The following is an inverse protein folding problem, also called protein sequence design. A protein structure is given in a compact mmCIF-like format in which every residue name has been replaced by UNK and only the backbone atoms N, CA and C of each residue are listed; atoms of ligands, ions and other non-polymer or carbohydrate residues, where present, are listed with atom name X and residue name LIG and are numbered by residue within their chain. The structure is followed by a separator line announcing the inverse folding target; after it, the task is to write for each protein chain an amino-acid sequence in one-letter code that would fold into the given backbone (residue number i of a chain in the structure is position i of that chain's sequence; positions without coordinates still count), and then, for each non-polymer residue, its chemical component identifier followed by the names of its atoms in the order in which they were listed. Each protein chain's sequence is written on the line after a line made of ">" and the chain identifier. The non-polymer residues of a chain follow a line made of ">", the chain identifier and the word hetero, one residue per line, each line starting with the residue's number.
data_IF_948801504209
#
_entry.id   IF_948801504209
#
_cell.length_a   1.000
_cell.length_b   1.000
_cell.length_c   1.000
_cell.angle_alpha   90.00
_cell.angle_beta   90.00
_cell.angle_gamma   90.00
#
_symmetry.space_group_name_H-M   'P 1'
#
loop_
_entity.id
_entity.type
_entity.pdbx_description
1 polymer ?
#
# COMPACT_ATOMS: atom_id res chain seq x y z
N UNK A 1 30.55 -30.60 2.62
CA UNK A 1 29.69 -29.63 2.05
C UNK A 1 28.57 -30.76 0.84
N UNK A 2 27.53 -31.05 1.18
CA UNK A 2 26.95 -31.37 0.63
C UNK A 2 26.04 -30.92 -0.45
N UNK A 3 26.44 -30.75 -2.02
CA UNK A 3 25.14 -29.77 -2.57
C UNK A 3 23.90 -30.71 -3.09
N UNK A 4 23.01 -30.51 -2.88
CA UNK A 4 21.51 -31.20 -3.32
C UNK A 4 21.29 -30.78 -4.68
N UNK A 5 21.13 -31.17 -5.72
CA UNK A 5 20.72 -30.93 -6.33
C UNK A 5 19.39 -31.01 -7.16
N UNK A 6 18.34 -30.95 -6.97
CA UNK A 6 16.76 -31.19 -7.57
C UNK A 6 16.56 -30.87 -8.97
N UNK A 7 16.40 -31.49 -9.96
CA UNK A 7 16.02 -31.31 -11.14
C UNK A 7 14.24 -31.76 -10.97
N UNK A 8 13.34 -31.10 -11.85
CA UNK A 8 11.72 -31.36 -12.24
C UNK A 8 12.37 -32.47 -13.52
N UNK A 9 11.77 -33.65 -13.19
CA UNK A 9 11.83 -34.37 -15.00
C UNK A 9 10.62 -34.69 -15.11
N UNK A 10 10.28 -34.35 -16.73
CA UNK A 10 9.06 -34.16 -16.73
C UNK A 10 8.74 -35.50 -17.21
N UNK A 11 7.01 -35.88 -17.46
CA UNK A 11 6.75 -37.29 -17.51
C UNK A 11 6.99 -37.62 -18.63
N UNK A 12 7.08 -36.81 -19.77
CA UNK A 12 7.84 -37.62 -21.08
C UNK A 12 9.20 -38.45 -20.62
N UNK A 13 10.17 -38.05 -19.86
CA UNK A 13 11.30 -38.41 -20.38
C UNK A 13 11.24 -39.88 -18.96
N UNK A 14 9.73 -39.41 -17.82
CA UNK A 14 9.65 -40.75 -17.15
C UNK A 14 9.20 -42.20 -17.98
N UNK A 15 8.81 -42.27 -18.90
CA UNK A 15 8.63 -43.07 -19.67
C UNK A 15 9.56 -44.00 -20.41
N UNK A 16 10.37 -43.02 -20.97
CA UNK A 16 11.97 -43.86 -21.55
C UNK A 16 12.43 -44.41 -20.73
N UNK A 17 12.71 -43.87 -19.42
CA UNK A 17 13.67 -44.65 -18.64
C UNK A 17 13.54 -46.33 -18.23
N UNK A 18 12.20 -46.54 -18.01
CA UNK A 18 11.77 -48.08 -17.83
C UNK A 18 11.81 -49.20 -18.81
N UNK A 19 12.99 -48.74 -18.74
CA UNK A 19 13.68 -50.11 -19.57
C UNK A 19 14.41 -51.49 -18.44
N UNK A 20 14.46 -52.34 -18.35
CA UNK A 20 14.78 -53.19 -17.43
C UNK A 20 15.46 -53.34 -15.79
N UNK A 21 15.05 -53.16 -14.94
CA UNK A 21 15.94 -54.16 -13.94
C UNK A 21 16.17 -55.09 -14.01
N UNK A 22 17.75 -55.61 -13.62
CA UNK A 22 18.77 -56.21 -13.52
C UNK A 22 19.43 -55.87 -12.31
N UNK A 23 18.86 -56.78 -10.81
CA UNK A 23 19.48 -57.07 -9.66
C UNK A 23 20.31 -55.74 -8.81
N UNK A 24 20.15 -55.33 -7.85
CA UNK A 24 20.94 -55.10 -6.56
C UNK A 24 21.83 -53.71 -7.04
N UNK A 25 21.17 -52.74 -7.04
CA UNK A 25 22.26 -51.21 -6.26
C UNK A 25 21.68 -50.65 -5.21
N UNK A 26 22.42 -51.28 -4.04
CA UNK A 26 21.73 -50.46 -2.81
C UNK A 26 21.92 -48.43 -2.84
N UNK A 27 22.12 -48.07 -3.69
CA UNK A 27 22.30 -46.46 -3.93
C UNK A 27 20.98 -46.09 -4.18
N UNK A 28 19.25 -46.53 -4.93
CA UNK A 28 18.49 -45.63 -5.14
C UNK A 28 17.46 -46.00 -3.63
N UNK A 29 17.18 -45.13 -3.20
CA UNK A 29 15.54 -44.50 -1.96
C UNK A 29 15.28 -43.64 -3.22
N UNK A 30 14.11 -44.07 -3.56
CA UNK A 30 13.16 -43.48 -4.31
C UNK A 30 12.02 -43.09 -3.54
N UNK A 31 11.53 -41.70 -2.86
CA UNK A 31 10.00 -41.43 -2.55
C UNK A 31 8.64 -40.85 -2.73
N UNK A 32 9.10 -41.16 -4.34
CA UNK A 32 7.25 -40.86 -5.02
C UNK A 32 7.39 -39.57 -5.05
N UNK A 33 8.74 -38.45 -4.92
CA UNK A 33 8.26 -37.11 -5.69
C UNK A 33 9.69 -36.59 -6.34
N UNK A 34 10.65 -37.27 -6.36
CA UNK A 34 11.91 -37.13 -6.52
C UNK A 34 13.08 -37.77 -6.35
N UNK A 35 13.84 -37.59 -7.51
CA UNK A 35 14.98 -38.54 -7.11
C UNK A 35 16.18 -38.37 -7.13
N UNK A 36 16.72 -38.70 -5.88
CA UNK A 36 17.66 -37.90 -4.87
C UNK A 36 19.20 -38.71 -5.61
N UNK A 37 19.59 -37.89 -6.79
CA UNK A 37 21.29 -38.76 -6.72
C UNK A 37 22.22 -38.07 -5.67
N UNK A 38 22.95 -39.18 -4.86
CA UNK A 38 23.61 -38.61 -4.24
C UNK A 38 25.43 -38.59 -4.93
N UNK A 39 25.72 -37.32 -5.31
CA UNK A 39 27.04 -37.37 -5.65
C UNK A 39 27.99 -37.24 -4.69
N UNK A 40 28.83 -38.51 -4.41
CA UNK A 40 29.91 -38.45 -3.72
C UNK A 40 30.45 -37.20 -3.13
N UNK A 41 31.11 -37.10 -2.44
CA UNK A 41 31.99 -35.51 -1.61
C UNK A 41 33.03 -35.82 -3.44
N UNK A 42 32.82 -34.68 -4.21
CA UNK A 42 34.45 -35.00 -5.13
C UNK A 42 35.53 -35.16 -4.28
N UNK A 43 35.87 -36.66 -4.08
CA UNK A 43 37.00 -36.88 -4.02
C UNK A 43 38.13 -36.71 -4.87
N UNK A 44 39.11 -35.77 -4.56
CA UNK A 44 40.19 -35.41 -5.39
C UNK A 44 40.23 -36.34 -6.27
N UNK A 45 39.84 -36.67 -7.92
CA UNK A 45 40.04 -37.30 -8.59
C UNK A 45 41.58 -37.01 -9.07
N UNK A 46 42.69 -37.62 -8.40
CA UNK A 46 43.76 -37.22 -9.04
C UNK A 46 43.85 -38.35 -10.25
N UNK A 47 43.50 -37.51 -10.99
CA UNK A 47 43.71 -37.70 -12.89
C UNK A 47 45.34 -38.51 -13.06
N UNK A 48 46.11 -38.53 -11.86
CA UNK A 48 47.59 -38.99 -11.86
C UNK A 48 47.91 -40.40 -11.36
N UNK A 49 46.62 -41.08 -11.27
CA UNK A 49 46.87 -42.74 -11.32
C UNK A 49 45.88 -43.24 -11.85
N UNK A 50 46.03 -43.39 -13.05
CA UNK A 50 45.77 -44.54 -13.93
C UNK A 50 47.01 -45.49 -13.99
N UNK A 51 47.02 -46.29 -13.07
CA UNK A 51 48.05 -47.24 -12.90
C UNK A 51 48.22 -47.75 -14.58
N UNK A 52 48.94 -47.36 -14.78
CA UNK A 52 49.36 -48.07 -16.17
C UNK A 52 49.59 -49.58 -15.91
N UNK A 53 48.11 -50.55 -16.62
CA UNK A 53 47.85 -51.64 -16.53
C UNK A 53 49.12 -52.11 -17.92
N UNK A 54 50.43 -52.24 -17.59
CA UNK A 54 51.29 -52.82 -18.53
C UNK A 54 50.97 -54.67 -18.26
N UNK A 55 49.53 -54.76 -18.12
CA UNK A 55 49.56 -56.00 -18.07
C UNK A 55 49.72 -56.89 -19.31
N UNK A 56 51.06 -57.72 -19.15
CA UNK A 56 51.51 -58.39 -20.29
C UNK A 56 51.06 -59.99 -19.95
N UNK A 57 50.38 -60.38 -21.50
CA UNK A 57 49.84 -62.13 -20.74
C UNK A 57 51.07 -62.54 -21.63
N UNK A 58 51.59 -64.09 -20.69
CA UNK A 58 52.57 -64.56 -21.25
C UNK A 58 52.02 -65.71 -21.87
N UNK A 59 52.45 -66.53 -22.52
CA UNK A 59 51.61 -67.84 -22.87
C UNK A 59 53.16 -69.42 -21.82
N UNK A 60 52.25 -70.01 -21.28
CA UNK A 60 52.82 -71.24 -20.73
C UNK A 60 53.42 -72.14 -21.58
N UNK A 61 54.27 -72.71 -21.24
CA UNK A 61 54.94 -73.80 -22.06
C UNK A 61 54.11 -74.86 -22.44
N UNK A 62 52.86 -74.98 -21.43
CA UNK A 62 51.38 -75.79 -21.73
C UNK A 62 50.19 -75.13 -22.48
N UNK A 63 50.77 -73.89 -22.52
CA UNK A 63 49.78 -73.35 -23.82
C UNK A 63 48.88 -72.57 -23.64
N UNK A 64 49.02 -72.09 -22.21
CA UNK A 64 47.69 -71.03 -21.52
C UNK A 64 48.27 -69.69 -21.48
N UNK A 65 47.41 -69.00 -21.55
CA UNK A 65 47.52 -67.25 -21.09
C UNK A 65 47.45 -66.91 -19.75
N UNK A 66 48.67 -66.32 -19.30
CA UNK A 66 48.86 -66.08 -17.67
C UNK A 66 49.46 -64.60 -18.05
N UNK A 67 48.82 -64.32 -16.62
CA UNK A 67 48.45 -62.40 -16.38
C UNK A 67 49.96 -62.45 -15.64
N UNK A 68 50.50 -61.46 -16.33
CA UNK A 68 52.16 -60.82 -15.26
C UNK A 68 52.08 -59.44 -15.03
N UNK A 69 52.43 -59.49 -13.35
CA UNK A 69 53.13 -58.53 -13.34
C UNK A 69 54.18 -57.16 -14.08
N UNK A 70 54.07 -56.38 -13.38
CA UNK A 70 54.87 -55.25 -14.06
C UNK A 70 56.38 -55.35 -13.58
N UNK A 71 56.23 -55.73 -12.33
CA UNK A 71 57.52 -56.04 -11.39
C UNK A 71 58.64 -57.85 -11.93
N UNK A 72 57.66 -58.28 -12.87
CA UNK A 72 58.22 -60.03 -13.16
C UNK A 72 58.53 -59.18 -14.87
N UNK A 73 58.17 -58.74 -15.70
CA UNK A 73 58.73 -58.50 -17.03
C UNK A 73 59.73 -57.52 -17.30
N UNK A 74 60.46 -58.32 -17.99
CA UNK A 74 61.82 -58.06 -18.35
C UNK A 74 62.02 -57.18 -19.80
N UNK A 75 60.59 -56.59 -20.32
CA UNK A 75 59.98 -55.85 -21.22
C UNK A 75 60.68 -54.43 -21.10
N UNK A 76 61.10 -53.88 -21.80
CA UNK A 76 61.54 -52.23 -21.73
C UNK A 76 60.06 -51.30 -21.53
N UNK A 77 59.81 -50.64 -20.51
CA UNK A 77 58.90 -49.44 -20.63
C UNK A 77 58.91 -48.87 -21.63
N UNK A 78 57.75 -48.91 -22.12
CA UNK A 78 56.94 -48.50 -23.16
C UNK A 78 57.22 -46.44 -23.50
N UNK A 79 57.94 -46.59 -24.57
CA UNK A 79 58.81 -45.30 -24.59
C UNK A 79 57.58 -44.68 -24.58
N UNK A 80 57.36 -43.07 -24.24
CA UNK A 80 56.76 -42.44 -24.67
C UNK A 80 56.41 -41.69 -26.47
N UNK A 81 55.69 -42.20 -26.84
CA UNK A 81 55.37 -41.63 -28.85
C UNK A 81 55.79 -40.05 -28.60
N UNK A 82 57.25 -40.21 -29.45
CA UNK A 82 57.50 -38.68 -29.96
C UNK A 82 56.48 -37.76 -30.39
N UNK A 83 55.55 -38.14 -31.07
CA UNK A 83 54.18 -37.22 -31.29
C UNK A 83 53.87 -36.77 -30.30
N UNK A 84 53.30 -37.38 -29.19
CA UNK A 84 52.60 -36.44 -27.53
C UNK A 84 53.96 -36.04 -26.80
N UNK A 85 54.92 -35.96 -27.06
CA UNK A 85 56.47 -35.35 -26.52
C UNK A 85 56.29 -33.72 -27.19
N UNK A 86 56.12 -34.15 -28.32
CA UNK A 86 55.65 -32.81 -28.92
C UNK A 86 54.71 -31.92 -28.97
N UNK A 87 53.29 -32.51 -28.83
CA UNK A 87 52.28 -31.72 -28.30
C UNK A 87 52.55 -31.29 -26.95
N UNK A 88 52.49 -32.05 -25.66
CA UNK A 88 52.92 -31.27 -24.65
C UNK A 88 54.07 -30.36 -24.40
N UNK A 89 55.57 -29.89 -25.19
CA UNK A 89 56.51 -29.16 -25.43
C UNK A 89 55.66 -27.83 -25.92
N UNK A 90 54.80 -27.97 -27.16
CA UNK A 90 53.81 -26.98 -27.78
C UNK A 90 52.78 -26.42 -26.50
N UNK A 91 52.65 -27.49 -26.26
CA UNK A 91 50.98 -26.90 -24.72
C UNK A 91 52.36 -26.03 -24.23
N UNK A 92 53.08 -26.20 -23.45
CA UNK A 92 53.66 -25.57 -22.57
C UNK A 92 54.20 -24.43 -23.00
N UNK A 93 54.76 -24.60 -24.17
CA UNK A 93 55.56 -23.23 -24.70
C UNK A 93 54.39 -22.36 -25.45
N UNK A 94 53.14 -22.44 -25.63
CA UNK A 94 52.12 -21.93 -25.91
C UNK A 94 51.47 -20.77 -24.38
N UNK A 95 51.05 -21.67 -23.71
CA UNK A 95 51.40 -21.40 -22.09
C UNK A 95 52.18 -20.56 -21.42
N UNK A 96 53.35 -21.08 -21.76
CA UNK A 96 54.54 -19.57 -21.55
C UNK A 96 54.73 -18.66 -21.93
N UNK A 97 53.81 -18.53 -23.43
CA UNK A 97 53.87 -17.53 -23.99
C UNK A 97 52.83 -16.53 -23.69
N UNK A 98 51.56 -17.17 -23.59
CA UNK A 98 50.38 -16.43 -23.31
C UNK A 98 49.95 -16.23 -21.59
N UNK A 99 50.92 -16.44 -20.94
CA UNK A 99 51.02 -16.29 -19.38
C UNK A 99 49.89 -16.95 -18.56
N UNK A 100 49.09 -17.68 -19.14
CA UNK A 100 48.18 -18.48 -18.62
C UNK A 100 48.59 -19.66 -18.02
N UNK A 101 47.81 -19.63 -16.45
CA UNK A 101 47.72 -20.20 -15.12
C UNK A 101 47.17 -21.54 -15.28
N UNK A 102 47.29 -22.48 -14.41
CA UNK A 102 46.59 -23.43 -13.91
C UNK A 102 45.84 -23.16 -13.12
N UNK A 103 44.37 -23.56 -13.08
CA UNK A 103 43.41 -23.35 -11.78
C UNK A 103 42.10 -23.09 -12.94
N UNK A 104 41.61 -21.71 -12.56
CA UNK A 104 40.24 -21.68 -12.82
C UNK A 104 40.33 -21.70 -14.22
N UNK A 105 38.68 -22.03 -14.88
CA UNK A 105 38.51 -21.69 -16.56
C UNK A 105 38.91 -20.40 -17.17
N UNK A 106 39.89 -20.95 -18.05
CA UNK A 106 39.86 -19.27 -19.29
C UNK A 106 39.92 -20.00 -20.50
N UNK A 107 39.58 -18.71 -21.22
CA UNK A 107 39.51 -18.84 -22.52
C UNK A 107 40.31 -19.27 -23.31
N UNK A 108 41.56 -18.48 -22.63
CA UNK A 108 42.36 -18.26 -23.69
C UNK A 108 43.63 -20.16 -23.74
N UNK A 109 43.31 -20.79 -22.45
CA UNK A 109 43.59 -21.46 -22.02
C UNK A 109 43.02 -23.03 -22.77
N UNK A 110 41.77 -22.60 -22.84
CA UNK A 110 40.89 -23.82 -23.45
C UNK A 110 40.99 -23.26 -25.45
N UNK A 111 41.70 -21.97 -25.99
CA UNK A 111 41.79 -21.91 -27.10
C UNK A 111 43.17 -23.01 -27.37
N UNK A 112 44.19 -22.34 -26.89
CA UNK A 112 45.72 -23.39 -27.06
C UNK A 112 45.18 -25.42 -26.71
N UNK A 113 44.62 -25.39 -26.09
CA UNK A 113 44.01 -26.57 -26.29
C UNK A 113 43.05 -27.61 -27.09
N UNK A 114 42.31 -26.30 -27.67
CA UNK A 114 41.51 -26.67 -28.96
C UNK A 114 42.59 -26.83 -29.87
N UNK A 115 43.36 -25.99 -30.44
CA UNK A 115 44.37 -25.95 -31.34
C UNK A 115 45.34 -27.09 -31.37
N UNK A 116 45.83 -27.49 -30.19
CA UNK A 116 46.64 -28.91 -30.06
C UNK A 116 46.00 -29.81 -30.55
N UNK A 117 44.32 -30.00 -29.71
CA UNK A 117 43.82 -30.89 -30.05
C UNK A 117 43.66 -31.42 -31.30
N UNK A 118 43.27 -30.43 -32.59
CA UNK A 118 42.95 -29.88 -33.73
C UNK A 118 44.37 -31.00 -34.31
N UNK A 119 45.38 -30.23 -34.51
CA UNK A 119 46.39 -30.93 -34.54
C UNK A 119 46.75 -32.28 -34.56
N UNK A 120 46.04 -32.63 -33.09
CA UNK A 120 45.99 -34.38 -32.96
C UNK A 120 45.48 -35.27 -33.64
N UNK A 121 44.13 -34.41 -33.56
CA UNK A 121 43.16 -35.17 -34.62
C UNK A 121 43.62 -35.27 -35.92
N UNK A 122 44.10 -34.28 -37.02
CA UNK A 122 44.83 -34.12 -37.83
C UNK A 122 45.88 -34.83 -38.45
N UNK A 123 46.63 -36.05 -37.07
CA UNK A 123 47.67 -36.59 -37.10
C UNK A 123 47.12 -38.55 -37.10
N UNK A 124 45.90 -38.42 -36.85
CA UNK A 124 45.34 -39.59 -36.39
C UNK A 124 44.58 -40.33 -37.83
N UNK A 125 45.31 -40.94 -38.27
CA UNK A 125 44.40 -41.80 -39.47
C UNK A 125 43.23 -42.73 -39.14
N UNK A 126 43.25 -43.65 -38.18
CA UNK A 126 42.71 -44.52 -38.07
C UNK A 126 41.34 -43.74 -36.87
N UNK A 127 41.68 -42.96 -36.16
CA UNK A 127 40.68 -42.30 -34.64
C UNK A 127 40.78 -40.99 -35.06
N UNK A 128 41.04 -40.29 -36.28
CA UNK A 128 41.09 -39.33 -36.59
C UNK A 128 39.40 -38.62 -36.56
N UNK A 129 38.48 -39.45 -37.36
CA UNK A 129 36.73 -39.35 -37.81
C UNK A 129 36.53 -38.94 -36.50
N UNK A 130 36.38 -40.42 -35.65
CA UNK A 130 35.85 -40.00 -34.38
C UNK A 130 36.33 -38.59 -33.40
N UNK A 131 37.06 -38.41 -33.32
CA UNK A 131 37.69 -37.43 -32.41
C UNK A 131 37.24 -36.05 -32.94
N UNK A 132 37.59 -36.28 -33.97
CA UNK A 132 36.32 -35.09 -34.80
C UNK A 132 35.52 -34.80 -34.63
N UNK A 133 34.60 -35.81 -34.65
CA UNK A 133 33.09 -35.86 -34.00
C UNK A 133 32.95 -35.25 -32.64
N UNK A 134 33.51 -36.05 -31.92
CA UNK A 134 33.59 -35.34 -30.96
C UNK A 134 33.63 -34.14 -29.83
N UNK A 135 35.25 -33.28 -31.03
CA UNK A 135 35.40 -31.94 -31.01
C UNK A 135 34.11 -31.23 -31.56
N UNK A 136 33.57 -31.53 -32.78
CA UNK A 136 32.06 -30.68 -33.09
C UNK A 136 31.31 -30.91 -32.04
N UNK A 137 30.58 -32.13 -31.51
CA UNK A 137 29.76 -31.96 -30.26
C UNK A 137 30.23 -31.21 -28.83
N UNK A 138 31.10 -31.09 -28.74
CA UNK A 138 32.04 -30.09 -27.57
C UNK A 138 31.48 -28.91 -28.37
N UNK A 139 32.38 -28.46 -29.37
CA UNK A 139 32.12 -27.28 -29.58
C UNK A 139 30.88 -26.39 -30.39
N UNK A 140 29.54 -27.65 -30.30
CA UNK A 140 28.57 -26.87 -30.79
C UNK A 140 28.27 -26.86 -29.56
N UNK A 141 28.06 -27.53 -28.24
CA UNK A 141 27.51 -27.33 -27.56
C UNK A 141 28.21 -25.72 -26.77
N UNK A 142 29.69 -25.29 -26.58
CA UNK A 142 30.23 -24.01 -26.41
C UNK A 142 29.62 -23.44 -26.71
N UNK A 143 29.13 -23.51 -28.10
CA UNK A 143 28.24 -21.85 -28.62
C UNK A 143 27.36 -21.68 -27.99
N UNK A 144 26.26 -22.90 -28.19
CA UNK A 144 24.74 -22.95 -27.69
C UNK A 144 25.03 -22.12 -25.97
N UNK A 145 25.87 -22.60 -25.38
CA UNK A 145 25.94 -21.97 -23.92
C UNK A 145 26.65 -20.51 -23.96
N UNK A 146 27.35 -20.33 -25.03
CA UNK A 146 27.64 -18.68 -25.20
C UNK A 146 26.73 -17.75 -25.87
N UNK A 147 25.82 -18.91 -26.25
CA UNK A 147 24.29 -17.64 -26.75
C UNK A 147 23.24 -18.05 -26.05
N UNK A 148 23.17 -18.79 -24.93
CA UNK A 148 22.11 -18.81 -24.09
C UNK A 148 22.82 -17.26 -22.68
N UNK A 149 24.07 -17.65 -22.29
CA UNK A 149 24.77 -16.31 -21.90
C UNK A 149 24.38 -14.36 -22.59
N UNK A 150 24.77 -14.80 -23.50
CA UNK A 150 24.27 -13.78 -24.46
C UNK A 150 22.68 -12.96 -23.94
N UNK A 151 21.74 -14.05 -24.45
CA UNK A 151 20.29 -13.94 -24.23
C UNK A 151 19.94 -13.57 -22.37
N UNK A 152 21.07 -13.64 -21.18
CA UNK A 152 20.53 -13.40 -19.92
C UNK A 152 21.43 -12.34 -19.68
N UNK A 153 22.23 -11.90 -20.86
CA UNK A 153 22.98 -10.15 -20.48
C UNK A 153 21.78 -9.17 -20.53
N UNK A 154 21.09 -8.88 -21.13
CA UNK A 154 20.23 -7.56 -21.58
C UNK A 154 19.05 -8.29 -20.12
N UNK A 155 18.94 -9.33 -19.68
CA UNK A 155 18.05 -9.03 -18.41
C UNK A 155 18.60 -8.69 -17.02
N UNK A 156 19.91 -9.23 -16.64
CA UNK A 156 20.58 -8.33 -16.10
C UNK A 156 20.90 -6.54 -16.08
N UNK A 157 20.96 -6.18 -17.21
CA UNK A 157 20.92 -5.05 -17.43
C UNK A 157 19.59 -4.51 -16.66
N UNK A 158 18.76 -4.99 -17.52
CA UNK A 158 17.15 -4.36 -17.06
C UNK A 158 16.90 -4.68 -15.45
N UNK A 159 17.41 -5.75 -15.06
CA UNK A 159 17.40 -5.97 -13.25
C UNK A 159 18.38 -4.76 -12.86
N UNK A 160 19.33 -4.69 -13.25
CA UNK A 160 20.33 -3.24 -12.60
C UNK A 160 19.14 -2.31 -12.16
N UNK A 161 18.85 -1.84 -13.86
CA UNK A 161 18.06 -0.92 -13.93
C UNK A 161 16.86 -0.52 -12.90
N UNK A 162 15.88 -1.67 -13.00
CA UNK A 162 14.56 -1.67 -12.30
C UNK A 162 15.35 -1.27 -10.49
N UNK A 163 16.09 -2.61 -10.17
CA UNK A 163 17.09 -2.24 -8.79
C UNK A 163 17.13 -0.50 -8.76
N UNK A 164 17.54 0.28 -9.42
CA UNK A 164 18.20 1.27 -8.80
C UNK A 164 16.92 1.99 -9.15
N UNK A 165 16.10 2.32 -10.17
CA UNK A 165 14.65 2.77 -9.95
C UNK A 165 13.63 2.50 -8.51
N UNK A 166 14.06 1.38 -7.93
CA UNK A 166 13.18 1.10 -7.04
C UNK A 166 13.57 1.98 -5.75
N UNK A 167 15.30 1.78 -5.63
CA UNK A 167 15.79 2.77 -4.60
C UNK A 167 15.76 3.86 -4.32
N UNK A 168 15.89 4.63 -5.96
CA UNK A 168 15.57 5.85 -6.09
C UNK A 168 13.93 6.06 -5.48
N UNK A 169 13.26 5.43 -5.83
CA UNK A 169 11.78 5.59 -5.48
C UNK A 169 11.62 5.30 -3.79
N UNK A 170 12.05 4.65 -3.35
CA UNK A 170 11.95 4.46 -1.78
C UNK A 170 13.05 5.92 -1.47
N UNK A 171 13.78 6.10 -1.48
CA UNK A 171 14.44 7.34 -1.27
C UNK A 171 13.63 8.84 -1.46
N UNK A 172 13.01 8.92 -2.63
CA UNK A 172 11.91 9.92 -2.82
C UNK A 172 10.97 9.85 -1.31
N UNK A 173 9.96 9.01 -1.37
CA UNK A 173 9.12 8.10 -0.54
C UNK A 173 10.28 8.58 0.95
N UNK A 174 10.76 8.45 1.31
CA UNK A 174 11.63 8.93 2.65
C UNK A 174 11.88 10.41 2.44
N UNK A 175 12.55 10.69 1.47
CA UNK A 175 12.40 12.07 1.66
C UNK A 175 11.40 13.11 2.10
N UNK A 176 9.75 13.10 1.23
CA UNK A 176 8.94 13.36 1.38
C UNK A 176 8.48 13.49 2.38
N UNK A 177 8.46 11.96 3.19
CA UNK A 177 8.11 11.85 4.76
C UNK A 177 8.45 12.28 5.90
N UNK A 178 9.91 12.45 5.54
CA UNK A 178 10.70 13.25 6.58
C UNK A 178 10.60 15.50 6.25
N UNK A 179 9.88 15.48 5.17
CA UNK A 179 9.59 16.43 5.23
C UNK A 179 7.93 16.80 6.03
N UNK A 180 7.36 16.07 5.46
CA UNK A 180 6.13 15.81 6.26
C UNK A 180 6.02 16.03 8.13
N UNK A 181 6.74 14.70 8.56
CA UNK A 181 7.13 14.77 10.29
C UNK A 181 8.15 16.20 10.57
N UNK A 182 8.72 16.68 9.49
CA UNK A 182 9.18 17.74 10.30
C UNK A 182 8.28 19.33 10.08
N UNK A 183 7.35 18.97 9.09
CA UNK A 183 6.23 20.13 9.11
C UNK A 183 5.64 19.84 10.39
N UNK A 184 5.06 18.42 10.45
CA UNK A 184 3.94 18.39 11.63
C UNK A 184 4.70 19.01 12.87
N UNK A 185 6.26 18.02 13.35
CA UNK A 185 6.58 18.43 14.49
C UNK A 185 6.56 19.93 14.98
N UNK A 186 6.88 20.95 13.10
CA UNK A 186 6.61 22.56 13.93
C UNK A 186 5.33 23.27 14.43
N UNK A 187 4.42 22.30 13.87
CA UNK A 187 3.02 22.09 14.03
C UNK A 187 1.96 22.42 15.01
N UNK A 188 2.54 21.03 15.68
CA UNK A 188 2.60 20.20 16.84
C UNK A 188 3.02 21.41 18.37
N UNK A 189 4.33 21.62 18.13
CA UNK A 189 5.25 23.08 18.64
C UNK A 189 4.27 24.12 18.65
N UNK A 190 3.87 24.28 17.73
CA UNK A 190 3.08 25.64 17.50
C UNK A 190 1.85 25.67 18.74
N UNK A 191 1.10 24.80 18.24
CA UNK A 191 -0.48 24.61 18.99
C UNK A 191 -0.20 24.13 20.45
N UNK A 192 1.08 23.07 20.81
CA UNK A 192 1.31 23.13 22.14
C UNK A 192 1.95 24.47 22.46
N UNK A 193 2.16 25.21 22.09
CA UNK A 193 2.16 26.94 22.72
C UNK A 193 1.76 27.81 22.96
N UNK A 194 0.26 27.64 22.06
CA UNK A 194 -0.98 28.41 21.82
C UNK A 194 -1.68 27.90 23.05
N UNK A 195 -2.01 26.49 23.28
CA UNK A 195 -2.59 26.18 24.37
C UNK A 195 -1.98 26.47 25.59
N UNK A 196 -0.88 26.24 25.78
CA UNK A 196 0.10 26.76 27.15
C UNK A 196 -0.35 28.50 26.87
N UNK A 197 -0.42 29.26 26.72
CA UNK A 197 -0.82 30.68 26.37
C UNK A 197 -2.46 31.01 26.93
N UNK A 198 -3.24 30.00 25.87
CA UNK A 198 -4.78 29.92 26.49
C UNK A 198 -4.82 29.38 28.01
N UNK A 199 -4.26 28.52 28.37
CA UNK A 199 -4.17 28.14 29.31
C UNK A 199 -3.89 29.17 30.65
N UNK A 200 -2.90 29.53 30.58
CA UNK A 200 -2.23 30.91 31.69
C UNK A 200 -3.45 32.48 31.23
N UNK A 201 -3.81 32.70 30.01
CA UNK A 201 -4.19 33.49 30.05
C UNK A 201 -5.83 32.70 30.69
N UNK A 202 -6.63 31.94 30.99
CA UNK A 202 -7.82 31.63 31.89
C UNK A 202 -7.80 31.78 33.09
N UNK A 203 -6.14 30.90 33.58
CA UNK A 203 -5.70 31.38 34.76
C UNK A 203 -5.78 32.85 35.03
N UNK A 204 -5.29 33.35 34.38
CA UNK A 204 -5.13 34.95 34.81
C UNK A 204 -6.67 35.59 34.90
N UNK A 205 -7.57 35.23 33.80
CA UNK A 205 -8.90 35.73 33.99
C UNK A 205 -9.85 35.24 35.15
N UNK A 206 -9.62 33.68 35.47
CA UNK A 206 -10.56 33.58 36.94
C UNK A 206 -10.14 34.44 37.60
N UNK A 207 -8.68 34.81 38.45
CA UNK A 207 -7.78 35.00 39.20
C UNK A 207 -8.70 36.90 39.32
N UNK A 208 -9.08 37.53 38.20
CA UNK A 208 -9.69 38.46 37.86
C UNK A 208 -11.16 38.69 38.39
N UNK A 209 -11.48 37.54 37.39
CA UNK A 209 -13.27 37.18 38.43
C UNK A 209 -13.39 37.03 39.94
N UNK A 210 -12.62 36.14 40.18
CA UNK A 210 -12.29 36.16 41.44
C UNK A 210 -12.36 37.84 42.08
N UNK A 211 -11.64 37.91 42.00
CA UNK A 211 -10.96 39.23 42.42
C UNK A 211 -12.39 40.53 42.53
N UNK A 212 -12.63 40.76 41.18
CA UNK A 212 -13.98 41.41 40.90
C UNK A 212 -15.24 40.81 41.94
N UNK A 213 -15.63 39.68 41.79
CA UNK A 213 -16.33 38.96 42.42
C UNK A 213 -16.83 39.48 44.15
N UNK A 214 -15.31 39.29 44.84
CA UNK A 214 -14.81 39.51 45.77
C UNK A 214 -14.98 41.25 46.15
N UNK A 215 -14.67 42.24 45.30
CA UNK A 215 -14.92 43.40 45.71
C UNK A 215 -16.51 43.72 45.01
N UNK A 216 -17.04 43.17 44.29
CA UNK A 216 -18.49 43.62 44.13
C UNK A 216 -19.19 43.22 45.78
N UNK A 217 -19.05 41.92 45.82
CA UNK A 217 -19.94 41.49 47.47
C UNK A 217 -19.66 42.84 48.34
N UNK A 218 -18.25 43.13 48.63
CA UNK A 218 -17.65 43.95 49.58
C UNK A 218 -18.79 45.18 49.38
N UNK A 219 -18.85 45.61 48.18
CA UNK A 219 -19.61 46.81 47.97
C UNK A 219 -21.17 46.72 48.12
N UNK A 220 -21.68 45.82 47.60
CA UNK A 220 -22.83 45.06 48.43
C UNK A 220 -23.08 45.49 49.83
N UNK A 221 -22.45 44.39 50.71
CA UNK A 221 -22.18 45.14 51.97
C UNK A 221 -22.77 45.89 52.41
N UNK A 222 -21.41 46.79 51.95
CA UNK A 222 -21.04 48.35 52.06
C UNK A 222 -22.76 49.35 51.87
N UNK A 223 -23.15 48.58 50.57
CA UNK A 223 -25.00 49.72 50.67
C UNK A 223 -25.74 49.24 51.36
N UNK A 224 -25.63 47.72 51.24
CA UNK A 224 -26.86 47.22 52.86
C UNK A 224 -26.53 47.77 54.17
N UNK A 225 -25.36 48.03 54.78
CA UNK A 225 -24.73 48.74 55.63
C UNK A 225 -25.79 50.68 55.59
N UNK A 226 -24.85 51.05 54.48
CA UNK A 226 -25.67 52.43 54.17
C UNK A 226 -26.94 52.52 54.18
N UNK A 227 -27.46 51.86 53.60
CA UNK A 227 -29.38 51.90 53.50
C UNK A 227 -29.73 51.09 54.68
N UNK A 228 -29.50 50.67 55.67
CA UNK A 228 -29.54 50.22 57.03
C UNK A 228 -29.68 51.25 58.13
N UNK A 229 -28.21 51.88 57.85
CA UNK A 229 -28.37 53.05 58.22
C UNK A 229 -29.14 54.14 57.80
N UNK A 230 -29.71 54.63 56.53
CA UNK A 230 -30.84 55.59 56.28
C UNK A 230 -31.71 55.19 56.62
N UNK A 231 -32.20 53.80 56.81
CA UNK A 231 -33.36 53.85 57.47
C UNK A 231 -33.96 53.55 58.77
N UNK A 232 -32.93 53.49 59.92
CA UNK A 232 -32.56 53.98 60.96
C UNK A 232 -32.65 55.82 61.32
N UNK A 233 -31.95 56.26 60.57
CA UNK A 233 -32.16 57.73 60.21
C UNK A 233 -33.22 58.22 59.75
N UNK A 234 -33.84 57.90 59.01
CA UNK A 234 -35.32 58.10 58.26
C UNK A 234 -36.66 57.70 59.49
N UNK A 235 -35.91 57.09 60.42
CA UNK A 235 -37.41 56.15 61.36
C UNK A 235 -37.38 56.97 62.68
N UNK A 236 -35.80 57.79 62.99
CA UNK A 236 -35.67 58.88 63.95
C UNK A 236 -36.35 59.65 63.43
N UNK A 237 -36.15 60.71 62.31
CA UNK A 237 -36.45 61.91 61.61
C UNK A 237 -38.13 61.61 61.31
N UNK A 238 -38.83 60.34 61.31
CA UNK A 238 -40.25 60.48 61.29
C UNK A 238 -40.83 60.62 62.84
N UNK A 239 -39.99 59.67 63.71
CA UNK A 239 -40.08 59.96 65.05
C UNK A 239 -40.56 61.42 65.78
N UNK A 240 -39.11 62.17 65.42
CA UNK A 240 -39.21 63.78 65.58
C UNK A 240 -40.03 64.27 64.69
N UNK A 241 -40.77 64.36 63.88
CA UNK A 241 -41.55 64.66 62.65
C UNK A 241 -42.87 64.55 63.34
N UNK A 242 -43.28 63.15 63.91
CA UNK A 242 -44.10 62.84 64.95
C UNK A 242 -44.80 64.00 65.99
N UNK A 243 -43.19 64.17 66.42
CA UNK A 243 -43.74 64.91 68.16
C UNK A 243 -43.80 66.32 67.16
N UNK A 244 -43.34 66.80 66.56
CA UNK A 244 -42.93 67.87 65.88
C UNK A 244 -44.00 68.27 65.70
N UNK A 245 -44.99 67.55 64.75
CA UNK A 245 -46.40 67.38 64.45
C UNK A 245 -47.63 67.19 65.59
N UNK A 246 -47.45 66.85 66.60
CA UNK A 246 -48.10 66.69 68.25
C UNK A 246 -48.03 67.60 68.67
N UNK A 247 -46.95 68.84 68.46
CA UNK A 247 -46.65 70.15 69.12
C UNK A 247 -47.71 70.88 68.50
N UNK A 248 -47.58 70.63 66.83
CA UNK A 248 -48.15 71.43 66.04
C UNK A 248 -49.42 71.09 65.76
N UNK A 249 -49.75 70.12 66.33
CA UNK A 249 -51.78 70.27 66.47
C UNK A 249 -52.37 70.60 67.79
N UNK A 250 -51.40 70.94 68.79
CA UNK A 250 -51.55 71.21 70.19
C UNK A 250 -51.67 72.99 69.30
N UNK A 251 -50.61 73.20 68.94
CA UNK A 251 -50.66 74.87 68.11
C UNK A 251 -51.44 75.07 67.12
N UNK A 252 -52.22 74.52 66.70
CA UNK A 252 -53.24 74.44 65.36
C UNK A 252 -54.71 74.10 66.16
N UNK A 253 -54.78 73.37 67.16
CA UNK A 253 -56.16 73.66 68.01
C UNK A 253 -56.25 75.48 68.34
N UNK A 254 -55.33 76.04 68.07
CA UNK A 254 -55.54 77.52 68.57
C UNK A 254 -55.99 78.74 67.06
N UNK A 255 -55.62 77.59 66.02
CA UNK A 255 -55.84 78.84 64.50
C UNK A 255 -56.10 77.71 63.33
N UNK A 256 -57.12 77.51 63.02
CA UNK A 256 -58.16 77.19 61.66
C UNK A 256 -58.63 78.64 61.22
N UNK A 257 -58.10 78.86 60.09
CA UNK A 257 -58.73 79.29 58.65
C UNK A 257 -57.45 79.52 57.81
N UNK A 258 -57.85 78.92 56.94
CA UNK A 258 -56.46 78.82 55.71
C UNK A 258 -57.05 78.80 54.39
N UNK A 259 -58.01 79.50 53.78
CA UNK A 259 -57.97 80.35 52.34
C UNK A 259 -56.69 79.98 51.70
N UNK A 260 -56.29 79.28 50.70
CA UNK A 260 -55.87 79.07 49.74
C UNK A 260 -55.08 80.24 49.31
N UNK A 261 -53.73 80.75 49.19
CA UNK A 261 -53.15 81.97 49.02
C UNK A 261 -52.98 81.73 47.59
N UNK A 262 -52.69 83.01 46.48
CA UNK A 262 -52.33 82.95 45.58
C UNK A 262 -50.68 82.98 45.36
N UNK A 263 -50.48 83.03 46.43
CA UNK A 263 -48.62 82.55 46.23
C UNK A 263 -48.42 81.34 46.23
N UNK A 264 -49.43 80.57 46.74
CA UNK A 264 -48.78 79.29 47.20
C UNK A 264 -48.69 78.82 45.44
N UNK A 265 -49.75 78.85 44.97
CA UNK A 265 -49.85 78.90 43.92
C UNK A 265 -48.57 79.18 42.46
N UNK A 266 -47.98 80.38 42.72
CA UNK A 266 -47.05 81.21 42.13
C UNK A 266 -46.07 80.01 42.22
N UNK A 267 -45.58 79.74 43.59
CA UNK A 267 -44.51 79.08 44.30
C UNK A 267 -44.39 77.75 43.77
N UNK A 268 -45.81 77.14 43.50
CA UNK A 268 -45.51 75.99 42.72
C UNK A 268 -45.12 76.22 41.39
N UNK A 269 -45.46 76.81 40.65
CA UNK A 269 -45.46 77.06 38.97
C UNK A 269 -43.63 78.03 39.02
N UNK A 270 -43.19 78.02 39.77
CA UNK A 270 -41.49 78.47 40.03
C UNK A 270 -40.96 77.25 40.55
N UNK A 271 -41.81 76.07 40.92
CA UNK A 271 -40.95 74.76 41.66
C UNK A 271 -41.19 74.11 40.39
N UNK A 272 -41.87 74.34 39.60
CA UNK A 272 -42.31 72.99 38.77
C UNK A 272 -41.48 73.32 37.33
N UNK A 273 -41.17 74.93 36.85
CA UNK A 273 -40.19 75.48 36.68
C UNK A 273 -38.72 75.41 36.73
N UNK A 274 -38.77 75.05 38.00
CA UNK A 274 -36.78 74.90 38.18
C UNK A 274 -36.98 73.18 38.35
N UNK A 275 -38.03 72.65 38.00
CA UNK A 275 -38.25 70.92 37.64
C UNK A 275 -37.95 70.49 36.18
N UNK A 276 -38.42 71.48 35.63
CA UNK A 276 -38.60 71.49 33.92
C UNK A 276 -36.93 71.53 33.84
N UNK A 277 -36.10 72.54 34.55
CA UNK A 277 -34.81 72.98 33.59
C UNK A 277 -34.05 72.13 34.54
N UNK A 278 -34.40 71.75 35.31
CA UNK A 278 -33.28 70.43 35.89
C UNK A 278 -33.16 68.95 35.12
N UNK A 279 -34.16 68.51 34.59
CA UNK A 279 -34.76 67.53 34.02
C UNK A 279 -33.72 67.82 32.19
N UNK A 280 -34.37 68.71 31.89
CA UNK A 280 -33.83 69.47 30.74
C UNK A 280 -32.40 69.58 30.75
N UNK A 281 -31.51 69.51 31.86
CA UNK A 281 -30.20 69.55 32.10
C UNK A 281 -29.91 68.07 32.04
N UNK A 282 -30.40 67.60 32.92
CA UNK A 282 -29.94 66.05 32.85
C UNK A 282 -30.14 65.69 31.70
N UNK A 283 -30.69 65.76 30.59
CA UNK A 283 -31.58 65.16 29.61
C UNK A 283 -30.33 65.73 28.69
N UNK A 284 -29.79 67.00 28.49
CA UNK A 284 -28.27 67.38 27.94
C UNK A 284 -27.05 66.69 28.04
N UNK A 285 -27.11 66.31 29.69
CA UNK A 285 -26.19 66.04 30.07
C UNK A 285 -25.72 64.07 29.49
N UNK A 286 -27.16 63.63 29.88
CA UNK A 286 -27.28 62.11 29.03
C UNK A 286 -26.79 62.26 27.84
N UNK A 287 -27.06 62.96 26.78
CA UNK A 287 -27.26 63.50 25.27
C UNK A 287 -25.19 63.35 25.22
N UNK A 288 -24.75 64.45 25.99
CA UNK A 288 -23.21 64.57 25.49
C UNK A 288 -22.16 62.88 26.25
N UNK A 289 -22.57 62.84 27.39
CA UNK A 289 -22.58 61.66 28.21
C UNK A 289 -22.55 60.14 26.99
N UNK A 290 -23.49 60.33 26.25
CA UNK A 290 -23.67 58.87 25.62
C UNK A 290 -23.19 58.97 23.97
N UNK A 291 -22.72 60.80 23.22
CA UNK A 291 -21.77 60.99 22.38
C UNK A 291 -20.78 60.77 22.60
N UNK A 292 -19.93 60.90 23.95
CA UNK A 292 -18.62 60.32 24.37
C UNK A 292 -18.41 59.09 24.61
N UNK A 293 -19.52 58.49 25.54
CA UNK A 293 -19.07 56.95 25.38
C UNK A 293 -19.59 56.37 24.56
N UNK A 294 -19.86 56.58 23.14
CA UNK A 294 -20.06 55.53 21.80
C UNK A 294 -19.80 56.62 21.24
N UNK A 295 -18.67 56.87 20.69
CA UNK A 295 -18.26 57.71 19.59
C UNK A 295 -19.18 56.96 18.20
N UNK A 296 -19.47 57.67 17.49
CA UNK A 296 -20.21 56.74 16.53
C UNK A 296 -19.05 56.49 15.09
N UNK A 297 -17.98 57.16 15.51
CA UNK A 297 -16.72 56.02 14.67
C UNK A 297 -16.27 54.54 15.24
N UNK A 298 -16.21 54.36 16.24
CA UNK A 298 -16.32 53.05 17.00
C UNK A 298 -16.95 52.11 16.19
N UNK A 299 -18.60 52.46 16.55
CA UNK A 299 -19.70 52.00 16.23
C UNK A 299 -19.66 51.44 14.55
N UNK A 300 -19.25 52.43 13.69
CA UNK A 300 -19.13 52.26 12.53
C UNK A 300 -17.75 51.34 12.23
N UNK A 301 -16.98 51.68 12.75
CA UNK A 301 -15.89 50.76 12.64
C UNK A 301 -15.99 49.04 13.19
N UNK A 302 -16.87 48.71 14.45
CA UNK A 302 -17.47 47.46 14.60
C UNK A 302 -18.28 47.36 13.42
N UNK A 303 -19.09 48.06 13.41
CA UNK A 303 -20.38 47.24 12.25
C UNK A 303 -19.31 46.90 11.21
N UNK A 304 -18.35 47.97 10.09
CA UNK A 304 -17.42 47.59 9.02
C UNK A 304 -16.66 45.88 9.25
N UNK A 305 -15.74 45.77 10.43
CA UNK A 305 -15.42 44.77 10.78
C UNK A 305 -16.39 43.49 10.76
N UNK A 306 -17.24 43.51 11.19
CA UNK A 306 -18.35 42.53 11.39
C UNK A 306 -18.88 42.15 10.41
N UNK A 307 -19.50 43.09 9.11
CA UNK A 307 -19.36 42.91 7.65
C UNK A 307 -18.17 41.81 6.89
N UNK A 308 -17.41 42.65 7.16
CA UNK A 308 -15.96 41.70 6.51
C UNK A 308 -15.75 40.38 7.35
N UNK A 309 -16.23 40.13 8.46
CA UNK A 309 -15.78 38.91 8.97
C UNK A 309 -17.19 37.77 8.51
N UNK A 310 -18.19 38.28 8.26
CA UNK A 310 -19.43 37.48 8.05
C UNK A 310 -19.25 37.11 6.42
N UNK A 311 -18.41 37.92 5.79
CA UNK A 311 -18.36 37.90 4.35
C UNK A 311 -16.84 36.60 3.76
N UNK A 312 -15.62 36.51 4.96
CA UNK A 312 -14.53 36.02 5.09
C UNK A 312 -15.34 34.42 5.86
N UNK A 313 -16.58 34.37 6.61
CA UNK A 313 -17.61 33.38 7.37
C UNK A 313 -17.69 32.43 6.01
N UNK A 314 -18.56 33.38 5.10
CA UNK A 314 -19.42 32.54 3.85
C UNK A 314 -17.86 32.15 3.14
N UNK A 315 -17.04 32.97 2.45
CA UNK A 315 -16.00 31.95 1.39
C UNK A 315 -15.45 30.59 2.51
N UNK A 316 -14.88 30.57 3.45
CA UNK A 316 -14.47 29.73 4.24
C UNK A 316 -15.59 28.62 4.95
N UNK A 317 -16.76 28.82 4.37
CA UNK A 317 -17.79 27.35 4.49
C UNK A 317 -18.29 27.45 2.87
N UNK A 318 -17.99 28.21 1.85
CA UNK A 318 -17.66 27.22 0.61
C UNK A 318 -16.74 26.71 0.38
N UNK A 319 -15.61 26.85 0.62
CA UNK A 319 -14.14 26.19 0.53
C UNK A 319 -14.79 24.81 1.19
N UNK A 320 -15.14 24.79 2.61
CA UNK A 320 -15.47 23.44 3.67
C UNK A 320 -16.32 22.81 2.34
N UNK A 321 -17.56 23.10 1.65
CA UNK A 321 -18.14 22.09 1.27
C UNK A 321 -17.70 21.68 0.12
N UNK A 322 -16.93 22.50 -0.56
CA UNK A 322 -15.99 22.00 -2.13
C UNK A 322 -15.08 21.28 -1.54
N UNK A 323 -14.07 21.47 -0.08
CA UNK A 323 -13.54 20.55 0.26
C UNK A 323 -14.04 19.04 0.69
N UNK A 324 -15.48 19.28 1.46
CA UNK A 324 -16.02 17.82 1.77
C UNK A 324 -16.62 17.34 0.75
N UNK A 325 -17.26 17.81 -0.50
CA UNK A 325 -17.40 17.12 -2.07
C UNK A 325 -16.09 16.50 -2.30
N UNK A 326 -15.03 16.99 -2.34
CA UNK A 326 -13.94 16.02 -2.88
C UNK A 326 -13.68 15.02 -2.15
N UNK A 327 -13.65 15.44 -0.54
CA UNK A 327 -13.75 14.20 0.17
C UNK A 327 -14.14 12.71 -0.06
N UNK A 328 -15.81 13.22 -0.40
CA UNK A 328 -16.56 12.56 -0.64
C UNK A 328 -16.38 11.36 -1.92
N UNK A 329 -15.68 12.17 -2.75
CA UNK A 329 -15.39 11.46 -4.10
C UNK A 329 -14.54 10.58 -4.32
N UNK A 330 -13.23 10.79 -3.25
CA UNK A 330 -11.89 10.66 -3.05
C UNK A 330 -12.36 9.26 -1.94
N UNK A 331 -13.57 9.59 -1.10
CA UNK A 331 -13.91 8.02 -0.37
C UNK A 331 -14.78 6.81 -1.15
N UNK A 332 -15.32 7.12 -1.83
CA UNK A 332 -16.18 6.34 -3.46
C UNK A 332 -15.09 5.87 -4.20
N UNK A 333 -13.93 6.58 -4.82
CA UNK A 333 -13.24 5.57 -5.42
C UNK A 333 -12.31 4.79 -4.20
N UNK A 334 -12.12 5.02 -3.19
CA UNK A 334 -11.26 4.13 -2.32
C UNK A 334 -12.12 2.77 -1.80
N UNK A 335 -13.81 2.89 -1.86
CA UNK A 335 -14.65 2.08 -1.52
C UNK A 335 -14.19 1.25 -3.02
N UNK A 336 -14.40 1.68 -4.75
CA UNK A 336 -14.51 1.08 -5.50
C UNK A 336 -12.79 0.32 -5.83
N UNK A 337 -11.90 0.86 -5.24
CA UNK A 337 -10.78 0.11 -5.51
C UNK A 337 -10.14 -0.60 -4.52
N UNK A 338 -11.10 -0.66 -3.34
CA UNK A 338 -10.92 -2.09 -2.48
C UNK A 338 -12.59 -3.77 -2.77
N UNK A 339 -12.64 -2.80 -3.73
CA UNK A 339 -13.80 -3.72 -4.49
C UNK A 339 -13.03 -4.69 -5.59
N UNK A 340 -11.69 -3.84 -6.36
CA UNK A 340 -11.36 -4.65 -7.61
C UNK A 340 -10.48 -5.50 -6.68
N UNK A 341 -9.79 -4.78 -5.56
CA UNK A 341 -8.40 -5.49 -4.77
C UNK A 341 -8.89 -6.89 -4.53
N UNK A 342 -10.24 -6.69 -3.86
CA UNK A 342 -10.77 -8.22 -2.92
C UNK A 342 -10.82 -9.43 -4.33
N UNK A 343 -11.61 -8.56 -5.36
CA UNK A 343 -12.15 -9.72 -6.93
C UNK A 343 -10.40 -9.79 -7.24
N UNK A 344 -9.53 -9.40 -7.49
CA UNK A 344 -8.32 -9.71 -7.85
C UNK A 344 -7.67 -11.19 -6.89
N UNK A 345 -8.14 -10.98 -5.50
CA UNK A 345 -7.58 -11.71 -4.33
C UNK A 345 -8.68 -12.81 -4.59
N UNK A 346 -9.40 -13.13 -4.48
CA UNK A 346 -10.42 -14.12 -4.96
C UNK A 346 -9.87 -14.83 -5.95
N UNK A 347 -9.73 -14.18 -7.52
CA UNK A 347 -9.52 -14.10 -8.34
C UNK A 347 -8.39 -15.22 -8.74
N UNK A 348 -7.03 -14.75 -8.11
CA UNK A 348 -5.70 -15.25 -8.02
C UNK A 348 -6.04 -16.85 -6.86
N UNK A 349 -6.64 -16.31 -5.75
CA UNK A 349 -7.31 -17.32 -4.77
C UNK A 349 -7.48 -18.82 -5.67
N UNK A 350 -8.99 -18.23 -6.38
CA UNK A 350 -9.40 -19.80 -7.50
C UNK A 350 -8.63 -20.05 -7.71
N UNK A 351 -7.47 -19.07 -9.12
CA UNK A 351 -7.06 -19.74 -10.41
C UNK A 351 -6.06 -20.57 -9.49
N UNK A 352 -5.20 -20.19 -8.13
CA UNK A 352 -4.19 -20.97 -8.01
C UNK A 352 -4.74 -22.36 -7.65
N UNK A 353 -5.73 -22.74 -6.79
CA UNK A 353 -6.69 -23.89 -6.59
C UNK A 353 -6.92 -24.58 -7.75
N UNK A 354 -7.16 -24.02 -8.71
CA UNK A 354 -7.38 -25.07 -10.21
C UNK A 354 -5.92 -25.72 -10.73
N UNK A 355 -4.98 -24.39 -10.60
CA UNK A 355 -3.54 -25.10 -10.80
C UNK A 355 -3.45 -26.29 -10.26
N UNK A 356 -3.62 -25.73 -8.73
CA UNK A 356 -2.73 -26.90 -7.97
C UNK A 356 -3.32 -28.46 -8.25
N UNK A 357 -4.96 -28.68 -8.57
CA UNK A 357 -5.63 -29.57 -8.91
C UNK A 357 -4.98 -30.61 -10.04
N UNK A 358 -5.41 -31.92 -9.80
CA UNK A 358 -4.78 -33.20 -10.74
C UNK A 358 -5.63 -32.86 -12.49
N UNK A 359 -4.92 -32.82 -13.37
CA UNK A 359 -5.57 -32.69 -14.43
C UNK A 359 -4.95 -32.34 -15.88
N UNK A 360 -5.41 -32.32 -17.25
CA UNK A 360 -4.44 -32.00 -18.48
C UNK A 360 -4.72 -30.49 -18.55
N UNK A 361 -3.38 -29.50 -18.67
CA UNK A 361 -3.18 -27.88 -18.31
C UNK A 361 -4.59 -27.52 -19.36
N UNK A 362 -4.96 -28.07 -20.87
CA UNK A 362 -5.47 -27.25 -21.47
C UNK A 362 -6.95 -27.38 -21.24
N UNK A 363 -7.58 -28.26 -19.95
CA UNK A 363 -8.71 -28.46 -19.37
C UNK A 363 -8.48 -27.81 -18.13
N UNK A 364 -7.44 -27.22 -17.61
CA UNK A 364 -7.79 -26.23 -16.16
C UNK A 364 -7.84 -24.81 -16.75
N UNK A 365 -7.16 -24.42 -18.26
CA UNK A 365 -7.33 -22.89 -18.66
C UNK A 365 -8.93 -22.74 -19.40
N UNK A 366 -9.48 -23.71 -19.60
CA UNK A 366 -10.93 -23.74 -20.26
C UNK A 366 -11.81 -23.43 -19.39
N UNK A 367 -11.65 -24.27 -17.76
CA UNK A 367 -12.39 -23.97 -17.10
C UNK A 367 -12.38 -22.33 -16.01
N UNK A 368 -10.86 -22.25 -16.17
CA UNK A 368 -10.16 -20.82 -15.52
C UNK A 368 -11.29 -19.55 -16.49
N UNK A 369 -10.93 -20.05 -17.98
CA UNK A 369 -11.61 -18.94 -18.80
C UNK A 369 -13.29 -18.79 -18.48
N UNK A 370 -13.93 -20.00 -18.58
CA UNK A 370 -14.56 -19.89 -17.79
C UNK A 370 -15.93 -19.28 -17.15
N UNK A 371 -15.00 -19.86 -15.90
CA UNK A 371 -15.81 -18.95 -14.59
C UNK A 371 -15.46 -17.47 -14.44
N UNK A 372 -14.07 -17.43 -14.76
CA UNK A 372 -13.57 -15.41 -15.06
C UNK A 372 -14.51 -14.69 -16.03
N UNK A 373 -15.10 -15.24 -17.17
CA UNK A 373 -16.12 -14.69 -17.52
C UNK A 373 -17.41 -14.77 -16.70
N UNK A 374 -17.83 -15.72 -16.52
CA UNK A 374 -19.31 -15.78 -15.44
C UNK A 374 -18.83 -14.92 -14.29
N UNK A 375 -17.74 -14.49 -13.47
CA UNK A 375 -18.06 -13.85 -12.57
C UNK A 375 -17.93 -12.35 -12.96
N UNK A 376 -16.95 -12.01 -14.20
CA UNK A 376 -17.31 -10.67 -14.38
C UNK A 376 -18.51 -10.21 -15.14
N UNK A 377 -19.59 -11.11 -15.13
CA UNK A 377 -20.85 -11.13 -15.53
C UNK A 377 -22.01 -10.60 -14.43
N UNK A 378 -21.50 -11.78 -13.22
CA UNK A 378 -22.08 -11.92 -11.96
C UNK A 378 -21.48 -10.25 -10.62
N UNK A 379 -20.57 -10.04 -11.04
CA UNK A 379 -20.03 -8.76 -10.59
C UNK A 379 -20.63 -7.24 -11.24
N UNK A 380 -21.16 -7.30 -12.32
CA UNK A 380 -22.04 -6.43 -13.22
C UNK A 380 -23.48 -6.30 -12.08
N UNK A 381 -23.90 -7.51 -12.02
CA UNK A 381 -25.23 -7.69 -12.06
C UNK A 381 -26.32 -7.92 -10.45
N UNK A 382 -25.15 -8.57 -9.74
CA UNK A 382 -24.87 -8.42 -8.08
C UNK A 382 -24.52 -7.96 -6.92
N UNK A 383 -24.86 -7.47 -5.55
CA UNK A 383 -24.27 -6.60 -4.59
C UNK A 383 -23.00 -7.87 -4.22
N UNK A 384 -21.70 -6.65 -3.87
CA UNK A 384 -20.57 -7.51 -3.35
C UNK A 384 -20.59 -8.30 -2.55
N UNK A 385 -21.61 -8.62 -1.45
CA UNK A 385 -21.64 -9.68 -0.32
C UNK A 385 -22.28 -10.97 -1.25
N UNK A 386 -23.22 -10.54 -1.95
CA UNK A 386 -23.90 -12.17 -2.71
C UNK A 386 -22.59 -12.70 -3.60
N UNK A 387 -21.66 -11.76 -3.94
CA UNK A 387 -20.61 -12.41 -5.02
C UNK A 387 -19.56 -13.37 -4.24
N UNK A 388 -19.14 -12.41 -3.04
CA UNK A 388 -18.22 -13.23 -2.34
C UNK A 388 -18.88 -14.60 -1.79
N UNK A 389 -20.12 -14.53 -1.43
CA UNK A 389 -20.77 -15.85 -0.87
C UNK A 389 -20.72 -16.74 -2.11
N UNK A 390 -21.12 -16.32 -2.79
CA UNK A 390 -20.89 -17.60 -4.41
C UNK A 390 -19.97 -18.10 -4.26
N UNK A 391 -19.22 -17.31 -4.48
CA UNK A 391 -17.41 -17.57 -4.74
C UNK A 391 -16.99 -18.76 -3.62
N UNK A 392 -17.51 -18.18 -2.22
CA UNK A 392 -16.91 -19.49 -1.17
C UNK A 392 -17.42 -20.22 -1.16
N UNK A 393 -18.54 -20.65 -1.85
CA UNK A 393 -19.64 -21.81 -2.03
C UNK A 393 -18.94 -22.92 -2.89
N UNK A 394 -18.60 -22.06 -3.95
CA UNK A 394 -17.85 -22.44 -5.22
C UNK A 394 -16.81 -23.33 -4.86
N UNK A 395 -15.57 -22.46 -4.04
CA UNK A 395 -14.34 -22.97 -3.48
C UNK A 395 -14.31 -23.83 -2.94
N UNK A 396 -15.28 -24.48 -1.88
CA UNK A 396 -15.71 -25.08 -1.00
C UNK A 396 -16.01 -26.49 -1.93
N UNK A 397 -16.83 -26.65 -3.37
CA UNK A 397 -17.10 -27.20 -4.03
C UNK A 397 -15.80 -28.30 -4.14
N UNK A 398 -15.08 -27.47 -4.51
CA UNK A 398 -13.51 -27.60 -5.27
C UNK A 398 -12.86 -28.15 -4.47
N UNK A 399 -12.41 -27.88 -2.55
CA UNK A 399 -12.30 -28.45 -1.73
C UNK A 399 -12.47 -30.02 -2.06
N UNK A 400 -14.39 -30.14 -1.96
CA UNK A 400 -14.70 -31.44 -1.98
C UNK A 400 -14.24 -32.38 -3.84
N UNK A 401 -13.18 -32.33 -4.43
CA UNK A 401 -12.55 -32.72 -5.46
C UNK A 401 -13.40 -33.15 -6.82
N UNK A 402 -14.62 -31.99 -6.68
CA UNK A 402 -15.32 -32.19 -8.08
C UNK A 402 -15.10 -30.67 -8.66
N UNK A 403 -13.93 -31.34 -10.00
CA UNK A 403 -14.06 -30.29 -10.70
C UNK A 403 -15.35 -29.55 -11.62
N UNK A 404 -15.38 -28.40 -11.68
CA UNK A 404 -16.89 -27.94 -12.32
C UNK A 404 -16.73 -28.76 -14.10
N UNK A 405 -18.18 -29.49 -13.70
CA UNK A 405 -18.30 -29.50 -15.66
C UNK A 405 -18.36 -28.41 -16.28
N UNK A 406 -17.48 -28.11 -16.92
CA UNK A 406 -17.60 -27.21 -18.28
C UNK A 406 -18.64 -27.93 -19.33
N UNK A 407 -19.70 -28.08 -19.18
CA UNK A 407 -20.57 -28.37 -20.12
C UNK A 407 -20.92 -27.18 -21.08
N UNK A 408 -20.59 -27.06 -21.75
CA UNK A 408 -20.18 -26.48 -23.06
C UNK A 408 -21.98 -27.04 -23.59
N UNK A 409 -22.67 -26.49 -23.66
CA UNK A 409 -23.85 -26.10 -24.08
C UNK A 409 -23.67 -25.98 -25.20
N UNK A 410 -23.32 -27.66 -26.06
CA UNK A 410 -23.39 -27.79 -27.64
C UNK A 410 -24.64 -27.37 -27.66
N UNK A 411 -24.54 -26.55 -28.68
CA UNK A 411 -25.95 -26.28 -29.82
C UNK A 411 -26.24 -27.41 -30.42
N UNK A 412 -27.63 -27.34 -30.07
CA UNK A 412 -27.86 -28.83 -30.56
C UNK A 412 -27.86 -29.19 -32.35
N UNK A 413 -27.56 -30.00 -32.67
CA UNK A 413 -27.95 -30.38 -34.63
C UNK A 413 -28.81 -29.65 -35.09
N UNK A 414 -28.79 -28.38 -35.92
CA UNK A 414 -30.22 -28.08 -36.55
C UNK A 414 -30.06 -29.60 -37.62
N UNK A 415 -31.37 -30.01 -37.39
CA UNK A 415 -31.78 -30.36 -38.48
C UNK A 415 -32.06 -29.57 -39.53
N UNK A 416 -31.46 -29.77 -40.65
CA UNK A 416 -31.98 -29.37 -41.93
C UNK A 416 -33.23 -30.05 -42.42
N UNK A 417 -34.42 -29.62 -42.67
CA UNK A 417 -35.26 -29.88 -43.10
C UNK A 417 -35.11 -29.59 -44.41
N UNK A 418 -35.29 -30.92 -45.32
CA UNK A 418 -35.31 -31.19 -46.52
C UNK A 418 -37.01 -30.25 -47.26
N UNK A 419 -36.78 -29.34 -48.02
CA UNK A 419 -37.53 -28.72 -48.86
C UNK A 419 -38.42 -29.58 -49.68
N UNK A 420 -39.74 -29.03 -48.99
CA UNK A 420 -41.21 -29.77 -50.11
C UNK A 420 -41.70 -28.56 -49.73
N UNK A 421 -42.48 -27.91 -51.24
CA UNK A 421 -43.23 -26.70 -51.30
C UNK A 421 -44.48 -26.97 -51.07
N UNK A 422 -45.22 -26.08 -50.63
CA UNK A 422 -47.07 -25.28 -50.35
C UNK A 422 -47.36 -24.79 -48.82
N UNK A 423 -48.24 -23.66 -49.65
CA UNK A 423 -49.15 -23.16 -48.56
C UNK A 423 -49.06 -22.13 -47.44
N UNK A 424 -48.73 -21.28 -47.30
CA UNK A 424 -49.72 -20.25 -47.30
C UNK A 424 -50.01 -19.47 -46.25
N UNK A 425 -50.35 -17.93 -46.35
CA UNK A 425 -50.97 -17.06 -45.24
C UNK A 425 -49.78 -16.53 -43.61
N UNK A 426 -49.38 -15.53 -44.34
CA UNK A 426 -49.50 -14.17 -42.76
C UNK A 426 -50.48 -14.64 -41.55
N UNK A 427 -49.97 -13.99 -40.30
CA UNK A 427 -49.88 -12.88 -40.46
C UNK A 427 -49.15 -12.35 -38.96
N UNK A 428 -49.23 -10.92 -38.21
CA UNK A 428 -48.98 -9.98 -37.95
C UNK A 428 -48.09 -9.57 -37.59
N UNK A 429 -47.69 -8.32 -37.70
CA UNK A 429 -47.36 -6.78 -36.78
C UNK A 429 -48.09 -6.51 -35.33
N UNK A 430 -47.90 -5.94 -34.80
CA UNK A 430 -47.51 -4.87 -34.04
C UNK A 430 -46.62 -4.30 -32.94
N UNK A 431 -46.31 -3.04 -33.24
CA UNK A 431 -45.87 -2.19 -31.97
C UNK A 431 -46.18 -2.03 -30.80
N UNK A 432 -45.35 -1.58 -30.07
CA UNK A 432 -45.64 -0.59 -29.10
C UNK A 432 -43.92 -0.19 -28.06
N UNK A 433 -43.56 1.69 -28.85
CA UNK A 433 -43.16 2.08 -28.08
C UNK A 433 -44.12 2.45 -26.10
N UNK A 434 -43.10 3.61 -25.76
CA UNK A 434 -43.04 4.46 -24.57
C UNK A 434 -41.45 4.56 -23.69
N UNK A 435 -41.24 5.35 -23.35
CA UNK A 435 -40.92 6.76 -23.13
C UNK A 435 -40.75 6.78 -21.82
N UNK A 436 -39.85 7.29 -21.20
CA UNK A 436 -39.26 8.52 -20.63
C UNK A 436 -40.49 9.06 -19.56
N UNK A 437 -39.42 9.97 -18.49
CA UNK A 437 -40.63 11.00 -18.02
C UNK A 437 -39.11 11.51 -17.08
N UNK A 438 -38.58 12.73 -17.31
CA UNK A 438 -38.02 13.65 -16.46
C UNK A 438 -38.93 14.65 -15.77
N UNK A 439 -38.96 15.05 -14.93
CA UNK A 439 -39.24 16.24 -14.01
C UNK A 439 -38.29 16.89 -13.14
N UNK A 440 -37.65 18.15 -13.35
CA UNK A 440 -37.21 19.02 -12.29
C UNK A 440 -38.40 19.93 -11.81
N UNK A 441 -37.49 20.26 -10.45
CA UNK A 441 -38.27 21.13 -9.63
C UNK A 441 -38.44 21.00 -8.42
N UNK A 442 -37.67 21.31 -7.45
CA UNK A 442 -37.62 22.34 -6.18
C UNK A 442 -36.64 23.08 -5.86
#
# INVERSE_FOLDING_TARGET
>A
MNYVCRYLISDETKNKVLIKRDKEDVLNKFDGRYESFYFPPAYDINVGSRSRATNQVYVSPEGHLIQQSAEKSKLPPVKKPRFLEILESRINKEKAKFRVVEGKPDPLRLQIYREIFTIFIQTCVYYGPLLARIKAEYESYLVHVQDQLKKLQPIRELLWTVSQECENRVSDMRRRENKDIKKLKQEKKALLTQISNLYEKGKSLSVEVDHLTTELEKKADDWRTESDGRKLLVSEVNELTSRLKEMETLARAEVIDDSEDPIKLRLALDQAHKTINQLQTQVVEFEARYEAQVSRTKYEEVRKNLASQIEENLRLKEELESTQSRYDLLQEHCVTLNTYRDLYYIQVTYASRIVATKGEPAQKVDVLSAILNKWRRITADKPWAEVQRMVADEILRLESGQLPSTVRTSRAPRHRPTMTPGSGQDPPTTNTRDSIHRSDAA
#
